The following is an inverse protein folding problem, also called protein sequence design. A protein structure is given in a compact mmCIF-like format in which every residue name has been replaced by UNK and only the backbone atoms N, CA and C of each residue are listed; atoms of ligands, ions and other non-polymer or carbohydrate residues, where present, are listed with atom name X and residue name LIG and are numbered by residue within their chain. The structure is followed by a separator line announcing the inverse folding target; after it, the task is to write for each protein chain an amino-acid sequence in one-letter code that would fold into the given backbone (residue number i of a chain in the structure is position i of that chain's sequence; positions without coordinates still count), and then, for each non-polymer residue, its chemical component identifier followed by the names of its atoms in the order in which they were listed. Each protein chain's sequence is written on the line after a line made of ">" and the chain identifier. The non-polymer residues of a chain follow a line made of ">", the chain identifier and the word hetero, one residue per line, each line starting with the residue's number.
data_IF_300931979868
#
_entry.id   IF_300931979868
#
_cell.length_a   1.000
_cell.length_b   1.000
_cell.length_c   1.000
_cell.angle_alpha   90.00
_cell.angle_beta   90.00
_cell.angle_gamma   90.00
#
_symmetry.space_group_name_H-M   'P 1'
#
loop_
_entity.id
_entity.type
_entity.pdbx_description
1 polymer ?
#
# COMPACT_ATOMS: atom_id res chain seq x y z
N UNK A 1 1.53 32.10 -28.91
CA UNK A 1 -0.11 32.83 -27.58
C UNK A 1 -0.04 31.31 -27.07
N UNK A 2 -0.38 31.42 -25.64
CA UNK A 2 -0.59 30.28 -25.09
C UNK A 2 -1.34 29.03 -24.74
N UNK A 3 -1.00 27.92 -24.95
CA UNK A 3 -2.13 27.09 -24.35
C UNK A 3 -1.26 26.20 -23.03
N UNK A 4 -0.62 26.51 -22.07
CA UNK A 4 -0.41 25.69 -21.16
C UNK A 4 -1.38 24.28 -20.89
N UNK A 5 -1.17 23.54 -21.12
CA UNK A 5 -2.39 22.22 -20.76
C UNK A 5 -2.02 22.09 -19.34
N UNK A 6 -3.00 21.99 -18.63
CA UNK A 6 -3.15 21.60 -17.36
C UNK A 6 -2.36 19.93 -17.21
N UNK A 7 -1.14 19.39 -16.88
CA UNK A 7 -0.67 18.36 -16.72
C UNK A 7 -1.86 17.64 -16.17
N UNK A 8 -2.29 16.54 -16.88
CA UNK A 8 -2.85 15.67 -16.20
C UNK A 8 -2.26 15.32 -14.99
N UNK A 9 -2.76 14.70 -13.84
CA UNK A 9 -1.89 14.14 -12.56
C UNK A 9 -1.26 13.00 -12.96
N UNK A 10 -0.14 12.55 -12.84
CA UNK A 10 0.33 11.59 -13.22
C UNK A 10 0.25 10.23 -12.94
N UNK A 11 0.42 9.33 -13.25
CA UNK A 11 -0.78 7.97 -13.02
C UNK A 11 0.61 7.54 -11.57
N UNK A 12 0.03 6.72 -10.98
CA UNK A 12 0.69 7.05 -9.34
C UNK A 12 1.31 5.77 -10.02
N UNK A 13 3.12 5.99 -9.48
CA UNK A 13 4.30 4.62 -9.93
C UNK A 13 4.40 3.91 -8.49
N UNK A 14 3.82 3.02 -9.27
CA UNK A 14 3.53 1.69 -8.44
C UNK A 14 4.85 0.90 -8.00
N UNK A 15 5.30 1.11 -6.74
CA UNK A 15 6.50 -0.25 -6.67
C UNK A 15 6.29 -1.61 -5.56
N UNK A 16 6.79 -2.55 -5.93
CA UNK A 16 6.54 -3.51 -4.99
C UNK A 16 7.88 -3.75 -4.31
N UNK A 17 8.07 -4.61 -3.63
CA UNK A 17 9.24 -4.97 -2.51
C UNK A 17 9.84 -6.02 -3.66
N UNK A 18 11.78 -5.47 -2.98
CA UNK A 18 12.47 -6.16 -4.07
C UNK A 18 12.58 -7.57 -3.44
N UNK A 19 11.93 -8.08 -2.37
CA UNK A 19 11.63 -9.09 -1.85
C UNK A 19 10.64 -10.41 -2.91
N UNK A 20 9.69 -9.72 -3.44
CA UNK A 20 8.45 -10.36 -4.69
C UNK A 20 9.30 -10.41 -5.78
N UNK A 21 9.85 -12.33 -5.80
CA UNK A 21 10.38 -12.43 -6.41
C UNK A 21 9.14 -13.43 -7.89
N UNK A 22 8.05 -13.12 -7.39
CA UNK A 22 6.98 -13.59 -8.60
C UNK A 22 6.64 -12.85 -9.34
N UNK A 23 6.13 -12.92 -10.48
CA UNK A 23 5.48 -11.83 -11.66
C UNK A 23 4.34 -11.81 -11.61
N UNK A 24 3.29 -12.00 -10.35
CA UNK A 24 1.74 -11.35 -11.03
C UNK A 24 1.52 -11.21 -9.57
N UNK A 25 1.82 -11.96 -8.29
CA UNK A 25 1.38 -11.97 -6.80
C UNK A 25 1.64 -10.81 -6.16
N UNK A 26 1.67 -9.75 -5.69
CA UNK A 26 2.35 -8.69 -5.15
C UNK A 26 1.57 -7.95 -4.41
N UNK A 27 1.78 -6.97 -3.37
CA UNK A 27 1.26 -6.13 -2.55
C UNK A 27 2.21 -5.00 -3.27
N UNK A 28 1.24 -3.94 -4.08
CA UNK A 28 1.79 -2.63 -4.95
C UNK A 28 0.95 -1.59 -3.95
N UNK A 29 2.19 -0.56 -3.86
CA UNK A 29 2.19 0.75 -3.46
C UNK A 29 2.75 1.68 -4.31
N UNK A 30 2.22 2.89 -4.14
CA UNK A 30 1.91 4.20 -4.64
C UNK A 30 2.12 5.38 -3.42
N UNK A 31 3.55 6.19 -3.64
CA UNK A 31 3.36 7.42 -2.98
C UNK A 31 1.95 8.12 -4.02
N UNK A 32 1.15 9.61 -3.52
CA UNK A 32 0.57 10.33 -3.89
C UNK A 32 0.40 11.58 -3.32
N UNK A 33 0.18 12.77 -3.98
CA UNK A 33 0.10 13.80 -3.52
C UNK A 33 -0.54 14.24 -2.12
N UNK A 34 -1.39 13.32 -1.09
CA UNK A 34 -1.95 13.10 -0.58
C UNK A 34 -1.44 11.98 0.57
N UNK A 35 -0.82 11.28 0.24
CA UNK A 35 -0.38 10.15 1.01
C UNK A 35 0.37 8.77 0.33
N UNK A 36 -0.49 7.79 0.48
CA UNK A 36 0.18 6.38 0.16
C UNK A 36 -0.94 5.58 -0.17
N UNK A 37 -1.17 4.63 -1.79
CA UNK A 37 -2.03 4.09 -1.58
C UNK A 37 -1.62 2.70 -2.18
N UNK A 38 -2.48 1.52 -1.40
CA UNK A 38 -1.84 -0.18 -1.14
C UNK A 38 -2.90 -0.22 -2.35
N UNK A 39 -2.47 -1.70 -3.35
CA UNK A 39 -3.56 -2.46 -3.82
C UNK A 39 -2.70 -3.99 -4.28
N UNK A 40 -3.36 -4.82 -4.40
CA UNK A 40 -3.21 -5.90 -5.20
C UNK A 40 -2.84 -5.97 -6.56
N UNK A 41 -1.45 -6.64 -7.04
CA UNK A 41 -1.23 -6.58 -8.64
C UNK A 41 -2.20 -7.23 -9.70
N UNK A 42 -2.51 -8.51 -8.84
CA UNK A 42 -3.13 -9.00 -9.43
C UNK A 42 -5.01 -9.06 -9.70
N UNK A 43 -5.15 -8.06 -8.73
CA UNK A 43 -6.69 -7.69 -8.41
C UNK A 43 -6.68 -6.26 -8.40
N UNK A 44 -6.32 -5.53 -9.38
CA UNK A 44 -6.41 -3.44 -9.20
C UNK A 44 -7.91 -3.03 -9.20
N UNK A 45 -8.84 -3.87 -9.90
CA UNK A 45 -9.96 -3.94 -9.88
C UNK A 45 -11.25 -4.11 -8.14
N UNK A 46 -10.32 -4.56 -7.31
CA UNK A 46 -10.62 -4.65 -5.92
C UNK A 46 -10.30 -2.77 -5.23
N UNK A 47 -9.84 -2.46 -5.90
CA UNK A 47 -9.63 -1.23 -5.24
C UNK A 47 -8.61 -0.68 -5.03
N UNK A 48 -8.19 0.25 -4.35
CA UNK A 48 -7.10 0.70 -3.45
C UNK A 48 -7.76 1.32 -1.99
N UNK A 49 -6.74 1.47 -0.61
CA UNK A 49 -6.94 1.66 0.04
C UNK A 49 -5.73 2.92 0.37
N UNK A 50 -6.27 3.97 0.59
CA UNK A 50 -5.65 5.46 0.72
C UNK A 50 -5.51 5.45 2.34
N UNK A 51 -4.07 5.77 2.51
CA UNK A 51 -3.61 5.90 3.40
C UNK A 51 -3.06 7.68 3.52
N UNK A 52 -3.14 8.64 4.56
CA UNK A 52 -2.33 9.48 4.48
C UNK A 52 -0.71 9.15 4.75
N UNK A 53 -0.09 9.82 5.03
CA UNK A 53 1.59 9.36 5.31
C UNK A 53 1.75 9.12 6.59
N UNK A 54 0.98 9.77 7.69
CA UNK A 54 1.61 9.65 8.83
C UNK A 54 0.87 7.88 9.55
N UNK A 55 -0.50 7.97 9.07
CA UNK A 55 -1.44 6.78 8.77
C UNK A 55 -0.89 5.57 8.12
N UNK A 56 -0.02 5.61 6.82
CA UNK A 56 0.75 4.74 6.34
C UNK A 56 1.98 4.41 7.05
N UNK A 57 2.70 4.98 8.16
CA UNK A 57 3.70 4.61 8.57
C UNK A 57 3.35 3.77 9.67
N UNK A 58 2.10 4.31 10.53
CA UNK A 58 1.45 3.37 11.61
C UNK A 58 1.30 2.30 11.17
N UNK A 59 0.81 2.11 9.72
CA UNK A 59 0.16 0.83 9.07
C UNK A 59 1.66 -0.02 8.73
N UNK A 60 2.51 0.34 8.23
CA UNK A 60 3.62 -0.45 8.24
C UNK A 60 4.22 -1.13 9.52
N UNK A 61 4.33 -0.28 10.28
CA UNK A 61 4.74 -0.72 11.98
C UNK A 61 3.85 -1.52 12.19
N UNK A 62 2.51 -1.66 12.60
CA UNK A 62 1.79 -2.40 13.01
C UNK A 62 1.82 -4.13 12.11
N UNK A 63 1.58 -3.44 10.82
CA UNK A 63 2.11 -4.87 9.98
C UNK A 63 3.21 -5.29 10.51
N UNK A 64 4.70 -5.13 10.53
CA UNK A 64 5.64 -5.45 10.78
C UNK A 64 5.88 -6.17 12.22
N UNK A 65 4.99 -5.65 13.39
CA UNK A 65 4.43 -6.31 14.29
C UNK A 65 3.54 -7.38 14.60
N UNK A 66 3.27 -7.84 13.53
CA UNK A 66 1.62 -8.83 13.57
C UNK A 66 0.92 -8.52 14.18
N UNK A 67 0.49 -7.10 14.92
CA UNK A 67 -0.44 -6.47 15.21
C UNK A 67 -1.45 -6.38 13.99
N UNK A 68 -2.93 -7.40 14.57
CA UNK A 68 -3.73 -7.25 13.67
C UNK A 68 -4.98 -6.17 14.02
N UNK A 69 -4.64 -5.17 14.76
CA UNK A 69 -5.36 -3.70 15.63
C UNK A 69 -4.77 -2.89 14.90
N UNK A 70 -4.99 -2.48 13.68
CA UNK A 70 -4.26 -1.20 12.89
C UNK A 70 -4.63 -0.08 14.13
N UNK A 71 -3.94 0.82 14.59
CA UNK A 71 -4.09 2.19 15.54
C UNK A 71 -4.44 3.14 14.79
N UNK A 72 -4.38 2.98 13.13
CA UNK A 72 -3.78 4.21 12.55
C UNK A 72 -5.87 4.77 11.57
N UNK A 73 -6.96 4.15 12.39
CA UNK A 73 -8.27 4.26 11.86
C UNK A 73 -8.30 3.89 10.12
N UNK A 74 -7.57 3.76 9.41
CA UNK A 74 -7.63 3.79 7.59
C UNK A 74 -7.96 1.88 7.06
N UNK A 75 -7.23 1.53 7.94
CA UNK A 75 -7.53 -0.07 7.31
C UNK A 75 -7.23 -1.25 8.48
N UNK A 76 -7.65 -2.35 8.46
CA UNK A 76 -7.82 -3.42 9.51
C UNK A 76 -6.78 -4.50 8.50
N UNK A 77 -6.10 -5.17 9.47
CA UNK A 77 -5.18 -6.05 9.20
C UNK A 77 -5.98 -7.49 9.92
N UNK A 78 -6.75 -8.73 8.84
CA UNK A 78 -6.91 -10.04 9.26
C UNK A 78 -6.37 -10.63 8.94
N UNK A 79 -6.40 -12.20 9.36
CA UNK A 79 -5.88 -13.25 9.36
C UNK A 79 -6.74 -14.28 8.74
N UNK A 80 -6.88 -14.56 7.59
CA UNK A 80 -7.92 -15.88 7.13
C UNK A 80 -7.41 -17.03 6.38
N UNK A 81 -6.49 -18.34 7.22
CA UNK A 81 -5.99 -19.11 7.32
C UNK A 81 -4.49 -18.52 7.11
N UNK A 82 -4.13 -19.24 6.22
CA UNK A 82 -2.58 -18.29 5.65
C UNK A 82 -2.52 -16.43 5.62
N UNK A 83 -3.65 -16.60 4.29
CA UNK A 83 -3.55 -15.13 4.09
C UNK A 83 -3.86 -13.72 4.79
N UNK A 84 -3.50 -13.05 4.63
CA UNK A 84 -3.69 -11.88 5.29
C UNK A 84 -4.56 -10.95 4.40
N UNK A 85 -5.80 -10.05 4.91
CA UNK A 85 -6.91 -9.62 4.91
C UNK A 85 -6.10 -8.22 5.20
N UNK A 86 -6.40 -7.07 4.03
CA UNK A 86 -6.33 -5.54 4.35
C UNK A 86 -7.85 -5.23 4.35
N UNK A 87 -7.96 -4.81 5.52
CA UNK A 87 -9.96 -4.47 4.84
C UNK A 87 -9.69 -2.79 4.78
N UNK A 88 -10.16 -1.62 4.23
CA UNK A 88 -10.36 -0.86 4.39
C UNK A 88 -11.90 -0.65 5.76
N UNK A 89 -11.69 0.41 6.39
CA UNK A 89 -12.42 0.94 7.28
C UNK A 89 -13.23 2.14 6.54
N UNK A 90 -12.86 2.82 5.90
CA UNK A 90 -13.29 4.15 5.14
C UNK A 90 -14.03 3.69 3.43
N UNK A 91 -14.11 2.43 3.48
CA UNK A 91 -14.28 1.87 1.83
C UNK A 91 -15.16 0.63 1.67
N UNK A 92 -15.64 0.68 0.66
CA UNK A 92 -15.60 -0.80 0.93
C UNK A 92 -14.63 -1.65 -0.20
N UNK A 93 -13.54 -1.57 0.43
CA UNK A 93 -12.07 -2.32 -0.09
C UNK A 93 -11.92 -3.37 0.37
N UNK A 94 -11.18 -4.81 0.14
CA UNK A 94 -10.81 -5.31 0.85
C UNK A 94 -9.63 -6.51 -0.14
N UNK A 95 -8.57 -6.30 0.73
CA UNK A 95 -7.42 -6.85 -0.39
C UNK A 95 -6.74 -7.93 -0.19
N UNK A 96 -7.04 -8.95 0.11
CA UNK A 96 -6.53 -10.58 0.29
C UNK A 96 -5.18 -10.69 -0.02
N UNK A 97 -3.96 -10.99 0.48
CA UNK A 97 -2.73 -11.24 0.07
C UNK A 97 -2.44 -13.11 0.68
N UNK A 98 -1.85 -13.63 -0.28
CA UNK A 98 -1.35 -14.76 0.70
C UNK A 98 -0.22 -14.77 1.43
N UNK A 99 0.37 -16.16 2.08
CA UNK A 99 1.68 -15.65 2.86
C UNK A 99 2.76 -15.29 2.33
N UNK A 100 2.89 -15.56 0.82
CA UNK A 100 4.62 -15.26 0.12
C UNK A 100 4.24 -13.71 -0.13
N UNK A 101 3.28 -13.12 -0.80
CA UNK A 101 2.82 -11.72 -0.98
C UNK A 101 3.10 -11.32 -0.20
N UNK A 102 2.51 -11.26 1.39
CA UNK A 102 2.50 -10.54 2.62
C UNK A 102 4.03 -11.06 3.20
N UNK A 103 4.76 -11.90 3.45
CA UNK A 103 5.95 -11.88 3.92
C UNK A 103 6.83 -11.12 3.33
N UNK A 104 7.07 -11.36 1.41
CA UNK A 104 7.38 -10.45 0.70
C UNK A 104 7.74 -8.32 1.09
N UNK A 105 6.19 -8.45 1.78
CA UNK A 105 6.14 -7.10 1.62
C UNK A 105 6.54 -6.59 2.95
N UNK A 106 6.34 -7.60 3.73
CA UNK A 106 6.72 -7.36 5.22
C UNK A 106 8.82 -7.29 5.20
N UNK A 107 8.98 -7.75 4.57
CA UNK A 107 10.44 -7.59 4.53
C UNK A 107 11.39 -6.54 3.50
N UNK A 108 10.25 -6.22 2.59
CA UNK A 108 10.71 -4.95 1.86
C UNK A 108 10.67 -3.84 3.32
N UNK A 109 9.29 -3.61 3.83
CA UNK A 109 9.25 -2.73 5.04
C UNK A 109 10.24 -2.44 5.75
N UNK A 110 10.94 -3.84 6.30
CA UNK A 110 11.62 -3.82 7.43
C UNK A 110 12.95 -3.18 6.75
N UNK A 111 13.45 -4.02 5.20
CA UNK A 111 14.56 -2.44 4.45
C UNK A 111 14.15 -1.20 4.15
N UNK A 112 13.22 -0.49 4.71
CA UNK A 112 12.59 0.70 4.63
C UNK A 112 12.46 1.25 3.07
N UNK A 113 12.00 -0.07 2.35
CA UNK A 113 11.78 0.13 1.35
C UNK A 113 10.46 1.12 0.49
N UNK A 114 9.32 1.46 2.00
CA UNK A 114 8.32 2.07 1.88
C UNK A 114 8.02 3.19 2.30
N UNK A 115 9.10 3.93 3.01
CA UNK A 115 9.21 5.01 3.66
C UNK A 115 9.27 6.05 2.61
N UNK A 116 7.73 6.62 2.29
CA UNK A 116 8.27 7.80 1.31
C UNK A 116 8.32 8.67 1.37
N UNK A 117 8.62 8.93 3.12
CA UNK A 117 9.02 10.75 3.31
C UNK A 117 7.23 11.56 2.91
N UNK A 118 7.56 12.73 3.77
CA UNK A 118 6.42 13.68 2.70
C UNK A 118 6.82 14.03 1.50
N UNK A 119 6.75 13.46 0.44
CA UNK A 119 7.17 13.93 -0.71
C UNK A 119 6.45 15.52 -1.10
N UNK A 120 7.51 16.37 -0.55
CA UNK A 120 7.03 17.68 -0.91
C UNK A 120 6.88 17.64 -2.63
N UNK A 121 6.11 18.16 -2.94
CA UNK A 121 5.95 18.23 -4.54
C UNK A 121 6.45 19.41 -4.61
N UNK A 122 7.90 19.14 -5.36
CA UNK A 122 8.70 20.25 -6.16
C UNK A 122 8.45 21.42 -7.31
#
# INVERSE_FOLDING_TARGET
>A
MNTDSPTAPADPIWRKSSYSTGTGNCVEVAPTADGVIIRHSKHPDAGTITFSYPAWAAFVRDASNGDPTSANGVASIAKIGTDTVVGSLTAEVELRFDEGEWSAFLAGAADAEFDFGVQVAA
#
